data_IF_417289436033
#
_entry.id   IF_417289436033
#
_cell.length_a   1.000
_cell.length_b   1.000
_cell.length_c   1.000
_cell.angle_alpha   90.00
_cell.angle_beta   90.00
_cell.angle_gamma   90.00
#
_symmetry.space_group_name_H-M   'P 1'
#
loop_
_entity.id
_entity.type
_entity.pdbx_description
1 polymer ?
#
# COMPACT_ATOMS: atom_id res chain seq x y z
N UNK A 1 -26.30 5.45 14.72
CA UNK A 1 -25.26 4.69 13.96
C UNK A 1 -24.19 3.80 15.11
N UNK A 2 -23.68 4.25 15.95
CA UNK A 2 -22.49 4.25 16.58
C UNK A 2 -23.24 3.25 18.26
N UNK A 3 -22.99 2.15 18.68
CA UNK A 3 -23.39 1.64 19.80
C UNK A 3 -21.63 1.68 20.71
N UNK A 4 -21.53 1.47 21.81
CA UNK A 4 -20.19 1.25 22.27
C UNK A 4 -20.00 -0.07 22.04
N UNK A 5 -18.99 -0.53 21.74
CA UNK A 5 -18.15 -1.42 21.76
C UNK A 5 -17.81 -2.43 22.94
N UNK A 6 -17.45 -3.68 23.12
CA UNK A 6 -16.86 -4.18 24.07
C UNK A 6 -15.62 -4.35 24.32
N UNK A 7 -14.51 -3.97 24.82
CA UNK A 7 -12.92 -4.14 24.27
C UNK A 7 -12.62 -5.31 24.64
N UNK A 8 -13.02 -6.09 25.90
CA UNK A 8 -12.70 -7.38 26.34
C UNK A 8 -13.31 -8.49 25.53
N UNK A 9 -14.51 -8.47 24.98
CA UNK A 9 -14.84 -9.12 23.83
C UNK A 9 -14.17 -9.13 22.15
N UNK A 10 -13.11 -8.02 22.47
CA UNK A 10 -12.87 -7.67 20.69
C UNK A 10 -13.51 -7.32 19.45
N UNK A 11 -14.91 -6.83 20.21
CA UNK A 11 -15.84 -6.39 19.55
C UNK A 11 -15.24 -5.18 18.39
N UNK A 12 -15.63 -5.70 17.10
CA UNK A 12 -15.53 -4.42 15.66
C UNK A 12 -16.97 -4.59 15.38
N UNK A 13 -16.79 -3.21 14.28
CA UNK A 13 -18.38 -3.56 13.56
C UNK A 13 -17.85 -3.89 12.14
N UNK A 14 -19.07 -4.72 11.19
CA UNK A 14 -18.54 -4.92 9.69
C UNK A 14 -19.74 -3.83 9.04
N UNK A 15 -19.92 -3.24 8.40
CA UNK A 15 -20.41 -2.58 7.45
C UNK A 15 -21.05 -3.96 6.16
N UNK A 16 -22.28 -4.00 6.51
CA UNK A 16 -23.74 -5.30 5.72
C UNK A 16 -23.97 -4.50 4.46
N UNK A 17 -23.32 -4.52 3.05
CA UNK A 17 -23.69 -3.94 1.77
C UNK A 17 -24.84 -4.65 1.27
N UNK A 18 -25.85 -3.61 0.58
CA UNK A 18 -27.42 -4.33 0.40
C UNK A 18 -26.74 -4.31 -1.21
N UNK A 19 -27.05 -5.23 -1.64
CA UNK A 19 -27.47 -5.52 -3.05
C UNK A 19 -27.90 -4.44 -4.05
N UNK A 20 -27.53 -4.02 -4.78
CA UNK A 20 -28.27 -3.05 -5.73
C UNK A 20 -27.45 -2.85 -7.29
N UNK A 21 -28.46 -2.02 -8.25
CA UNK A 21 -27.83 -1.86 -9.24
C UNK A 21 -26.79 -0.63 -9.10
N UNK A 22 -26.16 -0.26 -10.24
CA UNK A 22 -25.14 1.10 -10.16
C UNK A 22 -25.26 2.25 -10.03
N UNK A 23 -26.52 2.57 -10.20
CA UNK A 23 -27.53 3.78 -10.14
C UNK A 23 -28.25 3.94 -9.05
N UNK A 24 -28.65 2.63 -8.20
CA UNK A 24 -29.41 2.94 -7.00
C UNK A 24 -28.53 3.50 -6.02
N UNK A 25 -29.25 3.98 -4.69
CA UNK A 25 -28.62 4.14 -3.57
C UNK A 25 -27.85 3.58 -2.92
N UNK A 26 -26.62 3.84 -2.36
CA UNK A 26 -26.04 3.13 -1.61
C UNK A 26 -26.80 2.64 0.06
N UNK A 27 -27.09 1.12 0.27
CA UNK A 27 -27.65 1.35 1.61
C UNK A 27 -27.14 0.14 2.62
N UNK A 28 -27.03 0.50 3.67
CA UNK A 28 -26.24 -0.68 4.31
C UNK A 28 -27.12 -0.95 5.81
N UNK A 29 -25.97 -2.01 6.76
CA UNK A 29 -26.20 -1.63 8.31
C UNK A 29 -25.26 -2.61 8.63
N UNK A 30 -24.74 -1.46 10.16
CA UNK A 30 -23.34 -2.22 11.03
C UNK A 30 -24.36 -2.96 12.03
N UNK A 31 -23.33 -4.20 11.72
CA UNK A 31 -23.49 -5.45 12.58
C UNK A 31 -22.00 -5.54 13.51
N UNK A 32 -22.42 -5.58 15.08
CA UNK A 32 -21.16 -5.63 16.00
C UNK A 32 -21.08 -7.15 16.18
N UNK A 33 -19.99 -7.29 16.18
CA UNK A 33 -19.73 -9.27 15.98
C UNK A 33 -17.90 -8.53 17.03
N UNK A 34 -17.98 -10.12 17.60
CA UNK A 34 -16.64 -10.60 18.12
C UNK A 34 -15.36 -10.81 17.18
N UNK A 35 -14.23 -10.89 17.60
CA UNK A 35 -13.31 -12.02 16.69
C UNK A 35 -13.31 -13.22 17.31
N UNK A 36 -13.87 -13.34 18.40
CA UNK A 36 -14.01 -15.05 18.84
C UNK A 36 -14.90 -15.78 18.76
N UNK A 37 -15.65 -15.12 16.98
CA UNK A 37 -17.31 -15.47 16.38
C UNK A 37 -16.48 -16.22 14.93
N UNK A 38 -15.52 -15.73 14.76
CA UNK A 38 -15.06 -15.66 13.63
C UNK A 38 -15.35 -15.09 12.23
N UNK A 39 -15.74 -14.27 12.46
CA UNK A 39 -16.70 -13.24 11.30
C UNK A 39 -16.53 -13.52 9.71
N UNK A 40 -16.94 -13.52 8.81
CA UNK A 40 -16.19 -13.96 7.33
C UNK A 40 -16.65 -12.07 6.84
N UNK A 41 -15.60 -11.51 6.49
CA UNK A 41 -15.56 -10.31 5.98
C UNK A 41 -14.37 -9.90 5.24
N UNK A 42 -14.42 -9.00 4.33
CA UNK A 42 -13.93 -8.53 3.06
C UNK A 42 -13.11 -6.58 4.00
N UNK A 43 -11.88 -6.59 3.88
CA UNK A 43 -11.31 -5.65 4.32
C UNK A 43 -10.79 -4.83 3.39
N UNK A 44 -11.15 -3.24 3.45
CA UNK A 44 -11.21 -1.91 2.66
C UNK A 44 -9.53 -1.38 3.04
N UNK A 45 -8.80 -1.29 1.55
CA UNK A 45 -7.42 -0.80 1.62
C UNK A 45 -7.58 1.01 0.35
N UNK A 46 -7.96 1.59 1.49
CA UNK A 46 -8.02 2.68 0.47
C UNK A 46 -7.47 4.31 0.50
N UNK A 47 -7.38 5.21 -0.24
CA UNK A 47 -7.23 6.44 0.35
C UNK A 47 -8.27 7.36 0.76
N UNK A 48 -8.49 8.03 2.05
CA UNK A 48 -9.24 8.73 2.13
C UNK A 48 -9.61 9.79 0.83
N UNK A 49 -8.85 10.29 0.81
CA UNK A 49 -9.11 11.40 -0.92
C UNK A 49 -9.57 12.89 0.09
N UNK A 50 -10.25 13.60 -0.46
CA UNK A 50 -10.47 14.98 -0.37
C UNK A 50 -11.91 14.94 0.86
N UNK A 51 -11.62 15.39 1.98
CA UNK A 51 -12.76 15.85 2.83
C UNK A 51 -13.48 16.89 2.51
N UNK A 52 -13.56 17.31 1.13
CA UNK A 52 -14.60 18.61 0.85
C UNK A 52 -15.21 17.67 -0.29
N UNK A 53 -15.38 16.24 -0.74
CA UNK A 53 -15.06 15.74 -1.61
C UNK A 53 -16.50 14.42 -1.16
N UNK A 54 -17.70 14.80 -0.51
CA UNK A 54 -18.86 14.20 0.38
C UNK A 54 -19.60 13.60 -0.60
N UNK A 55 -19.90 12.20 0.17
CA UNK A 55 -21.59 11.57 -0.28
C UNK A 55 -21.99 10.92 0.64
N UNK A 56 -23.75 10.95 0.61
CA UNK A 56 -24.26 10.10 1.18
C UNK A 56 -24.69 9.04 1.16
N UNK A 57 -24.24 7.74 2.22
CA UNK A 57 -24.90 6.88 1.92
C UNK A 57 -26.20 6.76 3.10
N UNK A 58 -26.65 5.35 3.08
CA UNK A 58 -28.07 4.97 4.14
C UNK A 58 -27.25 3.87 4.92
N UNK A 59 -26.91 4.19 6.40
CA UNK A 59 -26.86 3.33 7.34
C UNK A 59 -27.20 3.19 8.20
N UNK A 60 -27.91 2.13 8.63
CA UNK A 60 -29.20 1.63 9.70
C UNK A 60 -30.29 3.08 9.62
N UNK A 61 -30.54 3.16 8.75
CA UNK A 61 -31.80 4.79 8.62
C UNK A 61 -31.14 6.06 8.61
N UNK A 62 -29.62 6.09 8.95
CA UNK A 62 -29.12 7.34 9.22
C UNK A 62 -27.90 7.51 7.50
N UNK A 63 -28.14 8.95 7.32
CA UNK A 63 -27.26 9.37 5.97
C UNK A 63 -26.32 9.77 6.77
N UNK A 64 -24.92 8.81 7.05
CA UNK A 64 -23.67 9.05 7.43
C UNK A 64 -22.57 9.99 5.41
N UNK A 65 -21.66 11.12 5.92
CA UNK A 65 -21.35 11.33 4.84
C UNK A 65 -19.91 10.73 4.39
N UNK A 66 -20.12 10.07 3.57
CA UNK A 66 -18.28 9.54 2.99
C UNK A 66 -17.97 10.06 2.22
N UNK A 67 -16.80 10.13 2.34
CA UNK A 67 -15.48 10.60 0.88
C UNK A 67 -16.04 10.30 -0.13
N UNK A 68 -15.71 11.32 -1.48
CA UNK A 68 -15.38 10.39 -2.28
C UNK A 68 -15.35 9.19 -3.09
N UNK A 69 -14.33 8.99 -2.29
CA UNK A 69 -12.95 7.56 -2.62
C UNK A 69 -13.87 6.00 -2.26
N UNK A 70 -14.46 6.71 -0.43
CA UNK A 70 -15.02 5.33 -0.09
C UNK A 70 -16.53 4.92 -0.73
N UNK A 71 -16.88 6.23 -1.11
CA UNK A 71 -18.55 6.12 -1.43
C UNK A 71 -18.54 4.81 -3.33
N UNK A 72 -17.39 5.50 -4.12
CA UNK A 72 -16.58 4.75 -5.30
C UNK A 72 -16.18 3.64 -5.27
N UNK A 73 -15.89 3.22 -3.76
CA UNK A 73 -15.19 1.81 -3.75
C UNK A 73 -16.43 1.03 -3.44
N UNK A 74 -17.33 1.66 -2.57
CA UNK A 74 -19.04 0.83 -2.24
C UNK A 74 -19.18 0.24 -3.17
N UNK A 75 -19.68 1.55 -4.00
CA UNK A 75 -20.15 1.45 -4.99
C UNK A 75 -19.71 0.45 -5.97
N UNK A 76 -18.39 0.74 -6.24
CA UNK A 76 -17.92 -0.49 -7.22
C UNK A 76 -18.04 -2.06 -6.81
N UNK A 77 -17.96 -2.26 -5.71
CA UNK A 77 -18.12 -3.51 -5.07
C UNK A 77 -19.33 -4.31 -4.75
N UNK A 78 -20.11 -3.09 -4.54
CA UNK A 78 -22.03 -3.34 -4.66
C UNK A 78 -22.32 -4.05 -6.01
N UNK A 79 -22.67 -5.63 -5.80
CA UNK A 79 -23.81 -6.65 -6.65
C UNK A 79 -24.96 -6.81 -6.64
N UNK A 80 -25.47 -6.92 -7.53
CA UNK A 80 -27.10 -7.12 -7.62
C UNK A 80 -27.46 -8.55 -7.41
N UNK A 81 -26.40 -9.64 -7.31
CA UNK A 81 -26.56 -10.75 -6.89
C UNK A 81 -26.21 -11.49 -5.39
N UNK A 82 -25.62 -10.60 -4.56
CA UNK A 82 -24.74 -11.11 -3.55
C UNK A 82 -24.65 -9.58 -2.29
N UNK A 83 -24.97 -9.82 -1.51
CA UNK A 83 -24.77 -9.17 -0.39
C UNK A 83 -23.65 -8.72 0.16
N UNK A 84 -22.76 -7.83 0.56
CA UNK A 84 -21.26 -8.48 0.65
C UNK A 84 -21.17 -7.61 1.94
N UNK A 85 -19.75 -8.07 2.99
CA UNK A 85 -19.59 -7.66 4.25
C UNK A 85 -18.37 -7.28 4.07
N UNK A 86 -18.34 -6.10 4.62
CA UNK A 86 -16.82 -5.37 4.69
C UNK A 86 -16.39 -4.71 5.99
N UNK A 87 -15.70 -4.28 5.93
CA UNK A 87 -14.69 -3.43 7.14
C UNK A 87 -13.91 -2.28 6.75
N UNK A 88 -14.15 -1.47 6.61
CA UNK A 88 -13.96 0.33 5.97
C UNK A 88 -13.63 0.67 7.56
N UNK A 89 -12.39 1.31 7.39
CA UNK A 89 -12.17 2.40 8.86
C UNK A 89 -12.96 3.48 8.91
N UNK A 90 -13.37 4.16 7.91
CA UNK A 90 -14.25 5.38 8.18
C UNK A 90 -15.55 4.94 8.34
N UNK A 91 -16.28 4.11 8.10
CA UNK A 91 -17.68 3.56 8.74
C UNK A 91 -17.95 2.60 9.92
N UNK A 92 -16.69 1.43 10.05
CA UNK A 92 -16.57 0.87 10.72
C UNK A 92 -15.96 1.23 12.33
N UNK A 93 -15.03 2.41 12.56
CA UNK A 93 -15.04 3.27 13.90
C UNK A 93 -15.56 4.24 13.75
N UNK A 94 -15.89 4.97 14.69
CA UNK A 94 -16.29 6.16 15.15
C UNK A 94 -15.06 6.83 15.41
N UNK A 95 -15.39 7.75 14.17
CA UNK A 95 -14.14 8.18 14.15
C UNK A 95 -13.93 9.54 14.99
N UNK A 96 -14.98 10.14 15.90
CA UNK A 96 -15.65 11.09 16.63
C UNK A 96 -14.78 10.82 18.10
N UNK A 97 -14.82 9.73 18.73
CA UNK A 97 -14.20 8.84 19.71
C UNK A 97 -12.77 8.72 19.50
N UNK A 98 -11.91 9.37 20.30
CA UNK A 98 -10.54 8.98 20.10
C UNK A 98 -10.57 7.84 20.74
N UNK A 99 -10.67 7.62 22.00
CA UNK A 99 -10.48 6.17 22.74
C UNK A 99 -11.20 4.66 21.95
N UNK A 100 -12.20 4.86 21.47
CA UNK A 100 -12.90 3.75 20.21
C UNK A 100 -11.65 3.63 19.43
N UNK A 101 -11.11 5.09 18.73
CA UNK A 101 -10.10 4.91 17.78
C UNK A 101 -9.06 4.35 17.81
N UNK A 102 -8.24 4.56 19.06
CA UNK A 102 -7.20 4.08 19.60
C UNK A 102 -7.43 2.78 19.90
N UNK A 103 -8.53 2.36 20.67
CA UNK A 103 -8.77 0.38 20.45
C UNK A 103 -8.73 0.04 19.16
N UNK A 104 -9.55 0.60 18.11
CA UNK A 104 -9.89 -0.84 17.12
C UNK A 104 -8.68 -0.32 16.01
N UNK A 105 -7.53 0.85 16.67
CA UNK A 105 -6.19 1.11 15.95
C UNK A 105 -5.86 -0.14 16.32
N UNK A 106 -5.47 -0.78 17.96
CA UNK A 106 -4.80 -1.89 18.31
C UNK A 106 -5.17 -2.93 17.61
N UNK A 107 -6.44 -3.44 16.92
CA UNK A 107 -6.95 -4.65 16.35
C UNK A 107 -6.65 -4.44 14.70
N UNK A 108 -5.88 -3.60 14.07
CA UNK A 108 -5.54 -3.38 12.98
C UNK A 108 -5.22 -4.36 12.49
N UNK A 109 -4.18 -4.90 12.85
CA UNK A 109 -3.44 -5.77 12.52
C UNK A 109 -4.22 -7.22 12.24
N UNK A 110 -4.34 -7.59 13.33
CA UNK A 110 -6.07 -8.70 13.20
C UNK A 110 -7.32 -8.32 11.94
N UNK A 111 -7.87 -6.97 11.85
CA UNK A 111 -8.43 -6.79 11.29
C UNK A 111 -8.31 -7.51 9.86
N UNK A 112 -7.23 -7.25 9.15
CA UNK A 112 -6.63 -6.92 8.29
C UNK A 112 -5.98 -8.64 8.01
N UNK A 113 -5.44 -9.03 9.19
CA UNK A 113 -5.05 -10.63 8.95
C UNK A 113 -6.45 -11.53 8.61
N UNK A 114 -7.34 -11.42 9.37
CA UNK A 114 -8.36 -12.54 9.06
C UNK A 114 -9.29 -12.13 8.53
N UNK A 115 -9.37 -11.26 7.58
CA UNK A 115 -10.17 -11.05 6.67
C UNK A 115 -10.03 -11.75 5.31
N UNK A 116 -11.47 -12.57 4.64
CA UNK A 116 -11.02 -13.32 3.65
C UNK A 116 -9.95 -12.73 3.01
N UNK A 117 -10.47 -11.61 2.68
CA UNK A 117 -9.84 -10.76 1.42
C UNK A 117 -9.19 -8.97 1.80
N UNK A 118 -8.26 -8.54 1.46
CA UNK A 118 -8.33 -7.34 1.33
C UNK A 118 -8.42 -7.11 0.20
N UNK A 119 -9.25 -5.96 -0.41
CA UNK A 119 -9.50 -5.28 -1.36
C UNK A 119 -8.61 -3.93 -1.43
N UNK A 120 -7.86 -3.96 -2.19
CA UNK A 120 -7.29 -2.52 -2.31
C UNK A 120 -7.79 -1.91 -3.60
N UNK A 121 -8.35 -0.48 -2.76
CA UNK A 121 -9.26 -0.21 -4.06
C UNK A 121 -8.31 1.51 -4.42
N UNK A 122 -7.51 1.77 -5.46
CA UNK A 122 -6.90 2.46 -5.96
C UNK A 122 -7.89 3.71 -6.75
N UNK A 123 -8.94 3.46 -6.84
CA UNK A 123 -10.06 4.83 -7.40
C UNK A 123 -9.99 4.11 -8.83
N UNK A 124 -10.29 5.85 -9.35
CA UNK A 124 -10.22 5.81 -10.35
C UNK A 124 -9.50 6.83 -11.39
N UNK A 125 -8.66 6.97 -12.63
CA UNK A 125 -8.42 8.02 -12.78
C UNK A 125 -9.46 9.33 -13.52
N UNK A 126 -9.63 10.58 -13.94
CA UNK A 126 -10.78 11.00 -14.39
C UNK A 126 -11.18 11.74 -13.72
N UNK A 127 -12.22 12.52 -14.57
CA UNK A 127 -13.06 13.43 -13.92
C UNK A 127 -14.57 11.89 -13.55
N UNK A 128 -15.34 12.29 -12.10
CA UNK A 128 -16.22 11.52 -11.91
C UNK A 128 -17.32 11.57 -12.82
N UNK A 129 -17.70 12.35 -13.35
CA UNK A 129 -18.59 12.70 -15.28
C UNK A 129 -18.59 11.46 -15.90
N UNK A 130 -17.57 10.58 -16.25
CA UNK A 130 -17.35 9.77 -17.05
C UNK A 130 -17.61 8.03 -16.65
N UNK A 131 -18.05 8.14 -15.16
CA UNK A 131 -18.41 7.03 -14.53
C UNK A 131 -20.04 6.67 -14.76
N UNK A 132 -20.74 7.01 -15.44
CA UNK A 132 -22.81 7.12 -15.79
C UNK A 132 -22.43 5.81 -16.16
N UNK A 133 -21.94 5.14 -16.57
CA UNK A 133 -22.18 3.45 -17.06
C UNK A 133 -21.39 2.50 -16.36
N UNK A 134 -22.31 1.45 -15.68
CA UNK A 134 -21.25 0.22 -15.61
C UNK A 134 -21.20 -0.49 -16.45
N UNK A 135 -19.37 0.23 -16.11
CA UNK A 135 -18.33 -0.27 -17.64
C UNK A 135 -18.21 -2.24 -16.61
N UNK A 136 -18.26 -2.76 -17.82
CA UNK A 136 -17.96 -4.21 -18.06
C UNK A 136 -16.45 -4.12 -16.98
N UNK A 137 -16.51 -4.79 -16.05
CA UNK A 137 -16.07 -5.40 -15.07
C UNK A 137 -14.81 -6.70 -15.51
N UNK A 138 -13.07 -6.55 -15.48
CA UNK A 138 -12.64 -7.33 -16.01
C UNK A 138 -12.00 -7.46 -14.65
N UNK A 139 -11.99 -9.28 -14.39
CA UNK A 139 -11.26 -10.18 -13.30
C UNK A 139 -10.04 -10.52 -14.26
N UNK A 140 -8.72 -9.74 -13.72
CA UNK A 140 -7.27 -11.24 -14.15
C UNK A 140 -7.59 -12.07 -12.96
N UNK A 141 -6.46 -12.86 -13.33
CA UNK A 141 -6.54 -13.85 -12.77
C UNK A 141 -4.85 -14.42 -12.73
N UNK A 142 -4.25 -15.19 -12.17
CA UNK A 142 -3.09 -15.85 -11.80
C UNK A 142 -2.88 -17.22 -12.94
N UNK A 143 -3.88 -17.55 -13.47
CA UNK A 143 -3.71 -18.56 -14.66
C UNK A 143 -3.42 -18.13 -15.87
N UNK A 144 -3.14 -18.84 -17.18
CA UNK A 144 -3.18 -18.55 -18.45
C UNK A 144 -4.53 -18.19 -19.43
N UNK A 145 -5.63 -18.63 -18.53
CA UNK A 145 -6.96 -17.92 -19.15
C UNK A 145 -6.79 -16.43 -19.88
N UNK A 146 -6.39 -16.11 -19.21
CA UNK A 146 -6.45 -14.26 -19.31
C UNK A 146 -5.45 -13.92 -20.57
N UNK A 147 -4.83 -14.83 -21.42
CA UNK A 147 -3.96 -14.99 -22.63
C UNK A 147 -5.06 -14.78 -23.72
N UNK A 148 -5.87 -14.97 -23.66
CA UNK A 148 -7.09 -14.52 -24.72
C UNK A 148 -7.52 -13.22 -24.84
N UNK A 149 -7.78 -12.82 -23.52
CA UNK A 149 -7.95 -11.27 -23.43
C UNK A 149 -6.98 -10.39 -24.36
N UNK A 150 -5.33 -10.67 -23.69
CA UNK A 150 -4.32 -10.35 -24.05
C UNK A 150 -4.29 -10.35 -25.81
N UNK A 151 -4.60 -11.82 -26.02
CA UNK A 151 -4.67 -11.94 -27.51
C UNK A 151 -5.61 -10.72 -27.97
N UNK A 152 -7.01 -10.51 -27.87
CA UNK A 152 -7.92 -9.72 -28.27
C UNK A 152 -7.33 -8.25 -28.06
N UNK A 153 -6.93 -8.14 -26.83
CA UNK A 153 -6.56 -6.32 -27.00
C UNK A 153 -5.62 -6.41 -28.22
N UNK A 154 -4.59 -7.16 -28.69
CA UNK A 154 -3.74 -6.65 -29.97
C UNK A 154 -4.53 -6.92 -31.25
N UNK A 155 -5.21 -7.82 -31.28
CA UNK A 155 -6.11 -7.92 -32.48
C UNK A 155 -7.00 -6.77 -32.59
N UNK A 156 -7.95 -6.37 -31.67
CA UNK A 156 -8.53 -5.41 -31.72
C UNK A 156 -8.14 -3.91 -32.06
N UNK A 157 -6.72 -3.41 -31.70
CA UNK A 157 -5.54 -2.78 -32.18
C UNK A 157 -5.62 -2.70 -33.88
N UNK A 158 -5.51 -3.75 -34.07
CA UNK A 158 -5.17 -3.85 -36.11
C UNK A 158 -6.26 -3.35 -36.71
N UNK A 159 -7.59 -3.58 -36.06
CA UNK A 159 -9.09 -3.26 -36.74
C UNK A 159 -9.93 -2.30 -37.05
N UNK A 160 -9.03 -1.19 -36.22
CA UNK A 160 -9.77 0.09 -36.33
C UNK A 160 -8.36 0.79 -37.17
N UNK A 161 -8.55 0.88 -38.52
CA UNK A 161 -8.42 1.68 -39.83
C UNK A 161 -9.31 2.31 -40.33
N UNK A 162 -9.87 3.02 -39.33
CA UNK A 162 -10.67 4.58 -40.06
C UNK A 162 -10.66 5.26 -38.70
N UNK A 163 -10.09 6.73 -40.43
CA UNK A 163 -10.09 7.64 -39.93
C UNK A 163 -9.59 8.85 -38.92
N UNK A 164 -8.37 9.63 -38.79
CA UNK A 164 -7.64 10.43 -37.76
C UNK A 164 -8.99 10.89 -36.53
N UNK A 165 -9.53 10.39 -36.12
CA UNK A 165 -10.19 10.32 -34.94
C UNK A 165 -8.87 11.41 -34.00
N UNK A 166 -8.35 12.29 -34.04
CA UNK A 166 -7.33 12.98 -33.00
C UNK A 166 -7.48 12.30 -31.54
N UNK A 167 -6.86 11.36 -31.55
CA UNK A 167 -6.59 11.00 -29.47
C UNK A 167 -6.82 11.90 -29.39
N UNK A 168 -8.16 11.73 -28.06
CA UNK A 168 -7.49 12.95 -27.26
C UNK A 168 -6.38 12.72 -25.98
N UNK A 169 -5.18 13.95 -26.23
CA UNK A 169 -3.96 13.30 -25.78
C UNK A 169 -4.16 13.09 -24.30
N UNK A 170 -5.58 12.87 -23.63
CA UNK A 170 -6.09 12.91 -22.31
C UNK A 170 -6.11 11.36 -22.14
N UNK A 171 -6.52 10.43 -22.94
CA UNK A 171 -7.51 9.05 -22.71
C UNK A 171 -6.10 8.13 -21.99
N UNK A 172 -5.97 7.62 -21.44
CA UNK A 172 -5.27 6.95 -20.41
C UNK A 172 -6.01 5.08 -20.83
N UNK A 173 -5.10 4.29 -21.20
CA UNK A 173 -5.73 3.04 -21.28
C UNK A 173 -5.10 2.11 -20.15
N UNK A 174 -5.95 1.85 -19.59
CA UNK A 174 -5.74 0.97 -18.68
C UNK A 174 -5.98 -0.34 -18.90
N UNK A 175 -6.64 -0.99 -19.86
CA UNK A 175 -6.80 -2.35 -20.28
C UNK A 175 -5.49 -2.67 -20.60
N UNK A 176 -4.50 -1.68 -21.29
CA UNK A 176 -3.19 -1.88 -21.76
C UNK A 176 -2.28 -2.09 -20.78
N UNK A 177 -2.40 -1.26 -19.58
CA UNK A 177 -1.67 -1.61 -18.67
C UNK A 177 -1.87 -3.05 -17.59
N UNK A 178 -3.11 -3.47 -17.70
CA UNK A 178 -3.01 -4.89 -17.16
C UNK A 178 -3.08 -5.83 -17.80
N UNK A 179 -2.73 -5.91 -19.16
CA UNK A 179 -2.07 -6.44 -20.40
C UNK A 179 -0.71 -6.40 -19.98
N UNK A 180 -0.23 -4.90 -20.19
CA UNK A 180 1.58 -5.51 -19.91
C UNK A 180 1.86 -5.94 -17.99
N UNK A 181 1.24 -5.76 -17.66
CA UNK A 181 1.58 -6.39 -15.69
C UNK A 181 1.26 -7.87 -16.49
N UNK A 182 0.03 -8.53 -16.80
CA UNK A 182 0.13 -9.77 -17.30
C UNK A 182 1.42 -10.52 -17.72
N UNK A 183 2.13 -9.66 -19.01
CA UNK A 183 2.68 -10.31 -19.46
C UNK A 183 4.08 -10.27 -18.44
N UNK A 184 4.20 -9.18 -17.82
CA UNK A 184 5.48 -9.28 -17.44
C UNK A 184 5.41 -10.62 -15.97
N UNK A 185 4.55 -10.13 -15.21
CA UNK A 185 4.06 -11.09 -14.04
C UNK A 185 4.18 -12.90 -14.58
N UNK A 186 3.69 -13.17 -15.83
CA UNK A 186 4.26 -14.40 -16.25
C UNK A 186 5.92 -14.21 -17.04
N UNK A 187 6.72 -13.30 -16.80
CA UNK A 187 8.34 -13.61 -17.04
C UNK A 187 8.47 -13.15 -19.04
N UNK A 188 8.13 -12.33 -19.66
CA UNK A 188 7.73 -12.18 -20.96
C UNK A 188 8.78 -11.11 -20.51
N UNK A 189 9.43 -11.45 -21.45
CA UNK A 189 10.92 -10.35 -22.12
C UNK A 189 9.95 -8.83 -22.99
N UNK A 190 10.96 -7.26 -22.15
CA UNK A 190 10.02 -6.82 -23.26
C UNK A 190 10.10 -6.40 -24.96
N UNK A 191 10.98 -7.39 -25.60
CA UNK A 191 11.32 -7.75 -27.34
C UNK A 191 9.92 -8.79 -27.35
N UNK A 192 9.43 -9.34 -26.32
CA UNK A 192 8.49 -10.56 -27.04
C UNK A 192 6.98 -9.60 -26.82
N UNK A 193 6.79 -8.41 -26.40
CA UNK A 193 6.06 -8.08 -25.93
C UNK A 193 5.59 -7.03 -27.19
N UNK A 194 4.15 -6.82 -27.90
CA UNK A 194 3.95 -6.12 -28.97
C UNK A 194 4.40 -4.70 -29.04
N UNK A 195 3.99 -4.03 -27.84
CA UNK A 195 4.33 -2.70 -27.41
C UNK A 195 5.97 -2.33 -27.81
N UNK A 196 6.41 -3.44 -27.90
CA UNK A 196 7.98 -3.08 -28.12
C UNK A 196 8.32 -3.52 -29.12
N UNK A 197 7.99 -4.21 -30.04
CA UNK A 197 7.98 -5.06 -31.13
C UNK A 197 8.43 -4.25 -32.33
N UNK A 198 9.40 -4.00 -32.87
CA UNK A 198 10.17 -3.75 -34.39
C UNK A 198 9.51 -3.39 -35.48
N UNK A 199 8.17 -4.32 -35.61
CA UNK A 199 7.61 -5.01 -36.84
C UNK A 199 6.85 -3.96 -37.36
N UNK A 200 8.01 -2.70 -38.86
CA UNK A 200 6.88 -1.78 -38.99
C UNK A 200 5.51 -1.83 -39.91
N UNK A 201 5.17 -3.29 -39.75
CA UNK A 201 3.68 -3.89 -40.22
C UNK A 201 2.02 -3.41 -39.40
N UNK A 202 2.89 -3.32 -37.91
CA UNK A 202 1.75 -3.60 -36.69
C UNK A 202 1.98 -1.98 -35.92
N UNK A 203 2.18 -0.77 -36.80
CA UNK A 203 1.96 0.50 -36.56
C UNK A 203 0.74 0.60 -35.21
N UNK A 204 -0.10 0.07 -35.44
CA UNK A 204 -1.31 0.66 -34.48
C UNK A 204 -0.93 0.22 -32.65
N UNK A 205 -0.32 -0.89 -32.70
CA UNK A 205 0.28 -1.43 -31.31
C UNK A 205 1.12 -0.47 -30.44
N UNK A 206 1.54 0.69 -31.48
CA UNK A 206 2.77 1.81 -30.54
C UNK A 206 1.36 3.26 -30.33
N UNK A 207 0.31 3.03 -30.98
CA UNK A 207 -0.42 4.49 -30.63
C UNK A 207 -1.03 3.97 -29.23
N UNK A 208 -0.86 2.77 -28.87
CA UNK A 208 -1.70 2.46 -27.57
C UNK A 208 -0.79 3.12 -26.82
N UNK A 209 0.39 2.28 -26.87
CA UNK A 209 1.60 2.55 -26.04
C UNK A 209 1.68 3.77 -24.83
N UNK A 210 1.28 5.26 -26.02
CA UNK A 210 1.68 6.10 -25.22
C UNK A 210 0.47 6.41 -24.14
N UNK A 211 -1.18 5.78 -24.33
CA UNK A 211 -1.91 5.88 -23.34
C UNK A 211 -1.38 4.90 -22.42
N UNK A 212 -1.44 3.75 -22.52
CA UNK A 212 -0.73 2.74 -21.30
C UNK A 212 0.30 3.48 -20.51
N UNK A 213 1.81 4.25 -21.14
CA UNK A 213 2.46 4.75 -20.32
C UNK A 213 1.68 5.66 -19.55
N UNK A 214 0.55 6.40 -19.86
CA UNK A 214 -0.02 7.63 -19.04
C UNK A 214 -0.94 7.00 -17.81
N UNK A 215 -1.26 5.94 -18.21
CA UNK A 215 -2.35 4.65 -17.02
C UNK A 215 -1.34 4.31 -16.01
N UNK A 216 -0.56 4.13 -16.76
CA UNK A 216 0.85 3.44 -15.57
C UNK A 216 1.56 4.80 -14.78
N UNK A 217 1.73 5.50 -15.67
CA UNK A 217 2.04 6.78 -15.05
C UNK A 217 1.46 7.06 -13.53
N UNK A 218 -0.15 7.46 -13.79
CA UNK A 218 -1.43 7.79 -12.86
C UNK A 218 -1.43 6.56 -12.09
N UNK A 219 -0.89 5.27 -12.26
CA UNK A 219 -1.21 4.43 -11.44
C UNK A 219 -0.17 4.61 -10.44
N UNK A 220 0.81 4.68 -11.16
CA UNK A 220 2.06 5.54 -10.23
C UNK A 220 2.13 6.28 -9.32
N UNK A 221 1.96 6.92 -9.55
CA UNK A 221 1.39 8.38 -9.14
C UNK A 221 0.44 8.61 -7.50
N UNK A 222 -0.54 7.15 -7.77
CA UNK A 222 -1.73 6.77 -6.56
C UNK A 222 -1.33 7.43 -5.37
N UNK A 223 -1.66 8.31 -4.58
CA UNK A 223 -1.45 8.64 -3.04
C UNK A 223 -1.49 7.19 -2.47
N UNK A 224 -2.12 6.04 -2.64
CA UNK A 224 -2.56 4.87 -2.01
C UNK A 224 -1.02 4.58 -1.94
N UNK A 225 -0.22 4.47 -2.95
CA UNK A 225 1.02 3.97 -2.84
C UNK A 225 2.01 4.40 -1.49
N UNK A 226 1.45 6.01 -1.10
CA UNK A 226 2.41 6.68 0.25
C UNK A 226 2.05 6.25 1.68
N UNK A 227 0.84 6.09 1.50
CA UNK A 227 0.88 5.59 3.14
C UNK A 227 1.38 4.91 3.83
N UNK A 228 1.52 5.37 5.12
CA UNK A 228 1.88 4.56 6.09
C UNK A 228 0.88 2.89 6.16
N UNK A 229 -1.07 3.42 6.33
CA UNK A 229 -1.12 2.14 6.89
C UNK A 229 -1.53 1.11 5.83
N UNK A 230 -1.78 1.80 4.64
CA UNK A 230 -1.39 0.54 3.66
C UNK A 230 0.01 -0.75 3.48
N UNK A 231 0.90 -0.60 4.15
CA UNK A 231 1.81 -1.48 4.71
C UNK A 231 1.19 -2.56 5.53
N UNK A 232 0.22 -2.41 6.56
CA UNK A 232 0.04 -3.21 7.08
C UNK A 232 -1.10 -3.72 6.58
N UNK A 233 -1.79 -3.28 5.90
CA UNK A 233 -3.67 -3.41 5.36
C UNK A 233 -2.89 -4.74 4.03
N UNK A 234 -1.74 -4.54 3.58
CA UNK A 234 -1.41 -5.44 2.43
C UNK A 234 -0.59 -5.93 2.92
N UNK A 235 0.55 -6.40 3.67
CA UNK A 235 1.72 -7.32 4.23
C UNK A 235 0.68 -8.51 4.81
N UNK A 236 -0.57 -7.94 5.99
CA UNK A 236 -1.48 -8.79 6.70
C UNK A 236 -2.21 -9.85 6.12
N UNK A 237 -2.30 -9.37 4.56
CA UNK A 237 -3.57 -10.22 4.44
C UNK A 237 -3.45 -11.20 3.68
N UNK A 238 -4.34 -12.10 4.02
CA UNK A 238 -4.19 -13.70 3.09
C UNK A 238 -4.24 -13.25 1.91
N UNK A 239 -5.55 -13.29 1.49
CA UNK A 239 -5.20 -13.08 -0.36
C UNK A 239 -5.91 -11.01 -0.18
N UNK A 240 -4.97 -10.72 -1.03
CA UNK A 240 -5.60 -9.21 -1.63
C UNK A 240 -5.56 -9.50 -2.49
N UNK A 241 -6.22 -8.20 -3.59
CA UNK A 241 -7.14 -8.22 -4.62
C UNK A 241 -7.06 -6.53 -4.87
N UNK A 242 -6.16 -6.26 -5.77
CA UNK A 242 -6.18 -5.14 -6.53
C UNK A 242 -7.42 -3.94 -7.38
N UNK A 243 -7.83 -3.08 -7.13
CA UNK A 243 -9.65 -3.33 -7.66
C UNK A 243 -8.93 -1.42 -8.28
N UNK A 244 -8.64 -1.05 -9.97
CA UNK A 244 -8.59 0.00 -10.28
C UNK A 244 -9.41 0.07 -11.48
N UNK A 245 -10.00 1.13 -11.74
CA UNK A 245 -10.84 1.75 -12.79
C UNK A 245 -11.85 0.45 -12.67
N UNK A 246 -12.36 0.00 -14.09
CA UNK A 246 -13.34 -1.25 -13.84
C UNK A 246 -11.99 -2.52 -13.80
N UNK A 247 -10.73 -2.79 -13.60
CA UNK A 247 -10.07 -3.69 -13.34
C UNK A 247 -9.99 -4.68 -12.03
N UNK A 248 -10.02 -5.58 -11.99
CA UNK A 248 -9.30 -6.24 -10.61
C UNK A 248 -8.22 -7.48 -11.13
N UNK A 249 -7.37 -7.37 -9.87
CA UNK A 249 -6.35 -8.30 -10.28
C UNK A 249 -5.64 -8.98 -9.08
N UNK A 250 -5.32 -10.26 -8.64
CA UNK A 250 -4.52 -10.56 -7.83
C UNK A 250 -3.04 -10.08 -7.59
N UNK A 251 -2.88 -9.51 -5.94
CA UNK A 251 -1.51 -8.79 -5.69
C UNK A 251 -0.63 -9.61 -7.09
N UNK A 252 -0.33 -10.71 -6.50
CA UNK A 252 0.52 -11.71 -6.70
C UNK A 252 0.91 -11.28 -8.32
N UNK A 253 -0.03 -10.83 -9.39
CA UNK A 253 0.10 -10.19 -10.20
C UNK A 253 0.95 -9.13 -10.59
N UNK A 254 0.50 -8.08 -9.46
CA UNK A 254 1.54 -6.89 -9.72
C UNK A 254 2.79 -7.30 -8.91
N UNK A 255 3.07 -8.10 -7.88
CA UNK A 255 4.06 -8.37 -7.53
C UNK A 255 5.22 -9.03 -8.20
N UNK A 256 4.36 -10.10 -8.48
CA UNK A 256 5.49 -11.02 -9.80
C UNK A 256 5.38 -9.90 -10.82
N UNK A 257 4.91 -9.32 -11.89
CA UNK A 257 5.63 -8.27 -12.60
C UNK A 257 6.20 -7.43 -12.75
N UNK A 258 6.45 -6.97 -10.66
CA UNK A 258 7.61 -5.99 -10.70
C UNK A 258 8.74 -6.82 -10.19
N UNK A 259 8.87 -7.84 -9.69
CA UNK A 259 9.96 -8.67 -9.77
C UNK A 259 10.55 -9.27 -10.77
N UNK A 260 9.89 -10.14 -11.82
CA UNK A 260 10.14 -10.34 -13.00
C UNK A 260 10.57 -9.29 -13.54
N UNK A 261 10.26 -7.45 -13.82
CA UNK A 261 10.71 -6.98 -14.02
C UNK A 261 12.33 -6.30 -13.65
N UNK A 262 12.49 -6.46 -12.30
CA UNK A 262 13.65 -5.89 -11.71
C UNK A 262 14.46 -6.84 -12.01
N UNK A 263 14.11 -7.95 -12.29
CA UNK A 263 15.75 -9.28 -13.06
C UNK A 263 15.69 -8.73 -14.51
N UNK A 264 14.81 -8.45 -15.37
CA UNK A 264 15.04 -8.23 -16.70
C UNK A 264 15.64 -6.77 -17.00
N UNK A 265 15.15 -5.91 -16.25
CA UNK A 265 16.00 -5.19 -16.71
C UNK A 265 17.04 -4.25 -16.07
N UNK A 266 17.77 -5.14 -15.31
CA UNK A 266 19.34 -5.04 -15.00
C UNK A 266 19.77 -6.30 -15.45
N UNK A 267 19.43 -6.92 -16.55
CA UNK A 267 19.98 -7.74 -17.46
C UNK A 267 19.72 -7.95 -19.40
N UNK A 268 18.48 -9.02 -19.13
CA UNK A 268 18.07 -8.90 -20.55
C UNK A 268 17.92 -8.16 -21.48
N UNK A 269 16.89 -7.40 -20.69
CA UNK A 269 15.81 -6.47 -21.28
C UNK A 269 16.89 -4.79 -21.27
N UNK A 270 17.78 -4.73 -20.50
CA UNK A 270 18.76 -3.41 -20.40
C UNK A 270 18.82 -2.47 -21.56
N UNK A 271 19.01 -3.40 -23.14
CA UNK A 271 19.69 -2.58 -24.18
C UNK A 271 18.63 -1.97 -24.50
N UNK A 272 17.07 -2.88 -24.68
CA UNK A 272 16.19 -2.37 -25.65
C UNK A 272 15.55 -1.25 -24.65
N UNK A 273 15.95 -0.93 -23.22
CA UNK A 273 15.33 0.04 -22.47
C UNK A 273 16.55 1.45 -22.91
N UNK A 274 17.41 1.36 -22.49
CA UNK A 274 18.61 2.19 -23.23
C UNK A 274 18.06 2.84 -24.32
N UNK A 275 17.42 2.31 -25.54
CA UNK A 275 17.10 3.12 -26.18
C UNK A 275 16.07 3.74 -26.31
N UNK A 276 15.30 3.16 -25.49
CA UNK A 276 13.92 4.24 -25.03
C UNK A 276 13.79 5.62 -24.78
N UNK A 277 12.70 6.30 -24.58
CA UNK A 277 12.82 7.54 -24.71
C UNK A 277 13.01 7.97 -22.62
N UNK A 278 13.96 8.82 -22.21
CA UNK A 278 14.38 8.65 -20.74
C UNK A 278 13.22 8.86 -19.79
N UNK A 279 11.54 9.80 -20.10
CA UNK A 279 10.42 9.47 -19.54
C UNK A 279 9.47 7.79 -19.53
N UNK A 280 9.45 7.34 -20.56
CA UNK A 280 9.39 6.24 -20.70
C UNK A 280 9.81 4.94 -19.99
N UNK A 281 11.37 4.63 -19.47
CA UNK A 281 11.99 4.03 -19.00
C UNK A 281 11.94 4.37 -17.20
N UNK A 282 11.79 6.15 -16.45
CA UNK A 282 11.44 6.44 -15.72
C UNK A 282 10.18 5.72 -15.33
N UNK A 283 9.26 5.55 -16.07
CA UNK A 283 7.72 5.34 -16.08
C UNK A 283 7.92 3.64 -15.65
N UNK A 284 8.46 3.33 -15.95
CA UNK A 284 8.59 1.41 -15.95
C UNK A 284 9.77 0.82 -14.83
N UNK A 285 10.21 1.72 -14.74
CA UNK A 285 11.45 1.95 -13.38
C UNK A 285 10.40 2.45 -12.08
N UNK A 286 9.82 2.71 -12.02
CA UNK A 286 8.96 3.50 -11.18
C UNK A 286 7.60 2.31 -10.31
N UNK A 287 6.94 1.69 -11.67
CA UNK A 287 6.03 1.07 -11.46
C UNK A 287 6.52 -0.32 -11.09
N UNK A 288 7.74 -0.54 -11.23
CA UNK A 288 8.22 -2.01 -10.96
C UNK A 288 8.49 -1.95 -9.36
N UNK A 289 9.18 -0.63 -9.14
CA UNK A 289 9.43 0.09 -7.63
C UNK A 289 8.38 -0.40 -6.35
N UNK A 290 7.08 0.82 -6.70
CA UNK A 290 6.08 0.87 -6.22
C UNK A 290 5.33 -0.68 -5.03
N UNK A 291 5.74 -1.95 -5.84
CA UNK A 291 5.13 -2.85 -5.69
C UNK A 291 6.14 -3.45 -4.66
N UNK A 292 8.02 -3.74 -5.05
CA UNK A 292 8.47 -4.66 -4.59
C UNK A 292 9.63 -3.30 -2.77
N UNK A 293 9.40 -2.32 -3.73
CA UNK A 293 10.52 -1.64 -2.51
C UNK A 293 10.35 -2.22 -0.77
N UNK A 294 9.08 -2.28 -0.17
CA UNK A 294 9.14 -2.35 1.11
C UNK A 294 7.50 -3.16 0.92
N UNK A 295 6.29 -3.30 0.35
CA UNK A 295 5.50 -4.30 0.84
C UNK A 295 5.82 -5.59 0.40
N UNK A 296 6.09 -5.86 -0.84
CA UNK A 296 6.71 -7.09 -1.12
C UNK A 296 7.42 -7.71 -0.69
N UNK A 297 8.51 -6.77 -0.50
CA UNK A 297 9.69 -7.27 0.45
C UNK A 297 9.25 -8.05 2.26
N UNK A 298 8.42 -7.16 2.57
CA UNK A 298 7.95 -7.64 3.85
C UNK A 298 6.52 -8.78 3.59
N UNK A 299 6.04 -9.06 2.82
CA UNK A 299 5.31 -10.34 2.56
C UNK A 299 5.98 -11.02 2.54
N UNK A 300 7.26 -11.09 1.35
CA UNK A 300 7.95 -12.09 1.58
C UNK A 300 8.79 -12.72 2.75
N UNK A 301 9.25 -11.56 3.74
CA UNK A 301 10.13 -11.82 4.93
C UNK A 301 8.95 -12.27 6.05
N UNK A 302 8.12 -11.68 6.08
CA UNK A 302 6.58 -12.89 6.92
C UNK A 302 6.67 -14.10 6.35
N UNK A 303 6.34 -14.43 5.07
CA UNK A 303 5.68 -16.22 4.61
C UNK A 303 7.12 -16.58 4.79
N UNK A 304 8.22 -16.07 4.55
CA UNK A 304 9.80 -17.18 5.21
C UNK A 304 9.95 -17.35 6.72
N UNK A 305 8.99 -16.55 7.70
CA UNK A 305 8.58 -16.93 9.26
C UNK A 305 9.78 -15.93 10.00
N UNK A 306 10.59 -14.96 9.17
CA UNK A 306 11.45 -14.02 9.72
C UNK A 306 10.94 -12.64 10.47
N UNK A 307 11.42 -12.64 11.58
CA UNK A 307 11.05 -11.94 12.61
C UNK A 307 11.33 -10.26 11.89
N UNK A 308 10.18 -9.44 12.36
CA UNK A 308 10.42 -8.14 11.98
C UNK A 308 10.25 -7.32 13.59
N UNK A 309 11.47 -6.37 13.43
CA UNK A 309 11.62 -5.17 14.73
C UNK A 309 10.80 -4.05 14.06
N UNK A 310 10.36 -3.17 15.29
CA UNK A 310 9.68 -1.96 14.74
C UNK A 310 10.98 -1.07 14.30
N UNK A 311 12.00 -0.83 14.61
CA UNK A 311 13.19 -0.13 13.89
C UNK A 311 13.26 -0.53 12.56
N UNK A 312 13.04 -2.25 12.20
CA UNK A 312 12.94 -1.90 10.75
C UNK A 312 12.24 -1.86 10.40
N UNK A 313 11.14 -1.95 10.40
CA UNK A 313 10.29 -1.46 9.93
C UNK A 313 9.74 0.16 9.50
N UNK A 314 10.39 0.83 10.71
CA UNK A 314 10.38 2.26 10.50
C UNK A 314 11.08 2.69 9.48
N UNK A 315 12.78 1.80 9.33
CA UNK A 315 13.37 2.24 8.55
C UNK A 315 13.15 1.93 6.77
N UNK A 316 12.47 0.58 6.74
CA UNK A 316 12.13 0.61 5.23
C UNK A 316 10.99 1.49 5.09
N UNK A 317 9.69 1.78 5.63
CA UNK A 317 8.72 2.62 5.48
C UNK A 317 8.76 4.26 5.56
N UNK A 318 10.19 4.21 6.01
CA UNK A 318 10.44 6.09 6.38
C UNK A 318 10.20 6.86 5.69
N UNK A 319 10.10 7.00 4.20
CA UNK A 319 9.50 8.04 2.85
C UNK A 319 8.16 7.78 3.12
N UNK A 320 7.39 6.86 4.32
CA UNK A 320 5.65 6.88 3.25
C UNK A 320 4.90 8.01 4.54
N UNK A 321 3.86 8.41 3.98
CA UNK A 321 3.49 9.58 4.52
C UNK A 321 1.61 9.07 5.52
N UNK A 322 1.82 9.94 6.24
CA UNK A 322 0.77 9.89 7.47
C UNK A 322 0.32 10.92 7.87
N UNK A 323 -1.07 11.68 7.64
CA UNK A 323 -1.40 12.58 7.89
C UNK A 323 -1.47 12.78 9.36
N UNK A 324 -2.00 11.85 10.08
CA UNK A 324 -1.12 12.00 12.31
C UNK A 324 0.10 11.19 12.33
N UNK A 325 1.03 11.85 12.30
CA UNK A 325 2.42 11.64 12.38
C UNK A 325 2.88 10.39 13.40
N UNK A 326 1.85 9.91 14.43
CA UNK A 326 1.98 9.31 15.21
C UNK A 326 1.84 7.57 14.45
N UNK A 327 0.88 7.80 13.46
CA UNK A 327 0.70 6.75 12.67
C UNK A 327 2.35 5.80 11.73
N UNK A 328 2.95 6.53 11.42
CA UNK A 328 4.11 6.27 11.39
C UNK A 328 4.66 4.95 12.02
N UNK A 329 4.64 5.22 13.56
CA UNK A 329 4.57 4.08 14.03
C UNK A 329 3.30 3.05 13.90
N UNK A 330 2.08 3.71 14.96
CA UNK A 330 0.99 2.56 14.92
C UNK A 330 0.65 2.13 13.95
N UNK A 331 0.56 2.45 12.99
CA UNK A 331 0.53 1.79 11.11
C UNK A 331 1.55 0.64 11.30
N UNK A 332 2.86 0.74 12.05
CA UNK A 332 3.32 -0.96 11.67
C UNK A 332 3.29 -2.03 12.87
N UNK A 333 2.25 -1.28 13.99
CA UNK A 333 2.55 -2.01 15.02
C UNK A 333 2.20 -3.60 14.91
N UNK A 334 1.21 -3.92 14.12
CA UNK A 334 0.43 -4.96 13.55
C UNK A 334 1.65 -6.14 13.17
N UNK A 335 2.84 -5.45 12.50
CA UNK A 335 3.54 -6.19 11.48
C UNK A 335 4.80 -6.46 12.39
N UNK A 336 4.74 -6.21 13.83
CA UNK A 336 6.23 -6.13 14.52
C UNK A 336 5.90 -7.79 15.34
N UNK A 337 6.66 -8.60 14.95
CA UNK A 337 6.92 -9.91 15.35
C UNK A 337 7.77 -10.75 16.42
N UNK A 338 8.24 -9.38 16.88
CA UNK A 338 9.70 -9.62 17.88
C UNK A 338 10.02 -8.11 18.85
N UNK A 339 9.15 -8.86 19.97
CA UNK A 339 8.99 -8.12 20.97
C UNK A 339 9.62 -8.28 22.03
N UNK A 340 10.77 -9.56 21.71
CA UNK A 340 11.39 -10.15 22.85
C UNK A 340 11.03 -9.86 24.34
N UNK A 341 9.84 -10.48 24.53
CA UNK A 341 9.35 -10.30 25.88
C UNK A 341 9.20 -9.11 26.57
N UNK A 342 9.11 -7.97 25.71
CA UNK A 342 8.74 -6.81 25.98
C UNK A 342 7.57 -6.73 25.93
N UNK A 343 6.64 -5.92 26.41
CA UNK A 343 5.41 -5.34 26.08
C UNK A 343 4.91 -4.84 25.31
N UNK A 344 4.36 -5.10 24.27
CA UNK A 344 4.16 -4.56 22.85
C UNK A 344 3.41 -2.93 22.86
N UNK A 345 3.92 -1.78 22.09
CA UNK A 345 3.41 -0.82 22.10
C UNK A 345 2.04 -1.09 22.06
N UNK A 346 1.28 0.24 22.50
CA UNK A 346 0.08 0.19 22.62
C UNK A 346 -0.35 1.53 21.95
N UNK A 347 -1.69 1.51 21.06
CA UNK A 347 -1.58 2.83 20.29
C UNK A 347 -2.50 3.72 21.20
N UNK A 348 -2.47 5.05 21.45
CA UNK A 348 -2.95 6.19 22.43
C UNK A 348 -2.86 7.45 21.72
N UNK A 349 -3.97 7.83 21.19
CA UNK A 349 -4.01 8.77 20.43
C UNK A 349 -4.35 10.03 21.37
N UNK A 350 -4.52 10.17 22.52
CA UNK A 350 -4.04 11.48 23.43
C UNK A 350 -2.62 11.56 23.95
N UNK A 351 -1.71 10.81 23.69
CA UNK A 351 0.08 10.84 23.53
C UNK A 351 0.10 12.04 22.62
N UNK A 352 0.45 13.24 22.71
CA UNK A 352 1.72 14.08 22.00
C UNK A 352 2.05 13.27 20.77
N UNK A 353 2.66 13.52 19.55
CA UNK A 353 3.89 12.66 19.17
C UNK A 353 4.90 12.56 19.29
N UNK A 354 5.26 13.61 20.33
CA UNK A 354 6.73 13.16 20.74
C UNK A 354 7.06 11.59 22.05
N UNK A 355 5.95 11.87 22.52
CA UNK A 355 6.15 10.79 23.59
C UNK A 355 6.06 9.22 22.75
N UNK A 356 4.59 9.41 21.73
CA UNK A 356 4.79 7.94 21.38
C UNK A 356 6.30 7.36 20.28
N UNK A 357 6.98 8.76 19.51
CA UNK A 357 8.52 8.82 19.05
C UNK A 357 9.46 7.97 20.35
N UNK A 358 9.28 8.83 21.61
CA UNK A 358 9.82 8.20 22.36
C UNK A 358 10.17 7.17 22.73
N UNK A 359 8.30 6.47 23.31
CA UNK A 359 8.51 5.18 23.12
C UNK A 359 9.03 4.46 22.70
N UNK A 360 8.67 4.39 21.12
CA UNK A 360 8.97 4.02 20.26
C UNK A 360 10.70 3.36 20.44
N UNK A 361 11.06 4.93 20.29
CA UNK A 361 12.98 4.37 20.57
C UNK A 361 12.96 4.04 21.87
N UNK A 362 12.65 3.86 22.89
CA UNK A 362 13.16 3.48 24.35
C UNK A 362 12.61 2.17 23.77
N UNK A 363 11.98 1.34 23.41
CA UNK A 363 11.40 0.05 23.64
C UNK A 363 12.57 -0.40 22.44
N UNK A 364 12.89 -0.02 21.36
CA UNK A 364 13.84 -0.49 20.77
C UNK A 364 15.02 -0.55 21.72
N UNK A 365 15.49 0.54 22.68
CA UNK A 365 16.97 0.30 23.65
C UNK A 365 16.53 -0.58 23.97
N UNK A 366 15.44 -0.98 25.31
CA UNK A 366 15.03 -1.84 26.21
C UNK A 366 15.41 -3.24 25.53
N UNK A 367 14.87 -3.46 24.01
CA UNK A 367 15.31 -4.65 23.37
C UNK A 367 16.33 -5.21 22.74
N UNK A 368 17.00 -4.05 22.32
CA UNK A 368 18.44 -4.38 21.73
C UNK A 368 19.48 -4.23 22.45
N UNK A 369 19.41 -3.67 23.92
CA UNK A 369 20.28 -3.31 24.79
C UNK A 369 21.48 -2.54 24.14
N UNK A 370 21.33 -1.64 23.34
CA UNK A 370 22.62 -0.34 22.57
C UNK A 370 21.30 1.08 21.88
N UNK A 371 22.55 1.81 22.21
CA UNK A 371 22.11 3.12 21.75
C UNK A 371 22.43 3.44 20.08
N UNK A 372 22.33 2.47 19.49
CA UNK A 372 22.65 2.59 17.96
C UNK A 372 21.75 3.21 17.58
N UNK A 373 20.43 3.04 17.36
CA UNK A 373 19.06 3.37 17.43
C UNK A 373 18.96 5.29 17.35
N UNK A 374 20.37 6.08 17.85
CA UNK A 374 20.42 7.47 18.23
C UNK A 374 21.22 8.08 17.42
N UNK A 375 22.25 6.94 16.68
CA UNK A 375 23.39 6.99 15.74
C UNK A 375 22.54 7.25 13.98
N UNK A 376 23.08 8.52 13.63
CA UNK A 376 22.45 8.85 12.10
C UNK A 376 21.31 9.43 12.34
N UNK A 377 21.41 10.50 12.98
CA UNK A 377 19.43 11.27 13.33
C UNK A 377 19.86 12.66 12.30
N UNK A 378 18.97 12.32 11.34
CA UNK A 378 18.93 13.46 10.47
C UNK A 378 17.66 14.32 11.22
N UNK A 379 17.15 15.50 11.46
CA UNK A 379 16.24 16.42 12.35
C UNK A 379 15.29 15.94 11.61
N UNK A 380 13.72 15.69 12.36
CA UNK A 380 12.86 15.18 11.43
C UNK A 380 12.09 16.82 11.75
N UNK A 381 11.57 16.54 10.62
CA UNK A 381 10.14 17.91 10.53
C UNK A 381 9.27 18.14 11.48
N UNK A 382 9.75 17.29 12.55
CA UNK A 382 8.14 16.92 13.58
C UNK A 382 8.81 18.07 14.68
N UNK A 383 7.96 18.81 14.83
CA UNK A 383 7.81 20.04 15.78
C UNK A 383 7.93 19.48 17.07
N UNK A 384 8.73 20.19 17.78
CA UNK A 384 9.03 19.27 19.31
C UNK A 384 9.84 18.06 19.93
N UNK A 385 10.53 17.36 18.65
CA UNK A 385 10.86 15.81 18.72
C UNK A 385 12.39 16.33 19.53
N UNK A 386 12.71 15.67 20.49
CA UNK A 386 14.12 15.35 20.64
C UNK A 386 14.85 15.01 19.58
N UNK A 387 16.21 16.05 19.76
CA UNK A 387 16.81 15.67 18.91
C UNK A 387 17.60 14.20 18.35
N UNK A 388 17.45 13.50 19.74
CA UNK A 388 17.65 11.75 19.59
C UNK A 388 16.64 11.17 18.97
N UNK A 389 15.51 12.10 19.14
CA UNK A 389 14.47 10.65 17.89
C UNK A 389 14.51 11.34 16.28
N UNK A 390 14.88 10.20 15.57
CA UNK A 390 14.77 10.17 14.70
C UNK A 390 13.20 10.05 13.69
N UNK A 391 12.76 10.94 13.17
CA UNK A 391 11.32 10.49 11.94
C UNK A 391 11.84 11.56 10.32
N UNK A 392 12.43 10.28 10.10
CA UNK A 392 12.81 10.04 8.54
C UNK A 392 11.37 11.30 7.81
N UNK A 393 10.84 12.19 7.72
CA UNK A 393 9.89 13.19 6.73
C UNK A 393 10.64 13.50 5.01
N UNK A 394 9.64 13.36 4.27
CA UNK A 394 10.14 13.62 2.82
C UNK A 394 10.39 14.75 3.23
N UNK A 395 11.68 15.47 2.73
CA UNK A 395 11.98 16.73 2.39
C UNK A 395 11.47 16.16 0.82
N UNK A 396 10.43 17.73 0.41
CA UNK A 396 10.06 17.90 -0.93
C UNK A 396 10.53 18.15 -2.19
N UNK A 397 12.08 17.77 -1.55
CA UNK A 397 13.10 18.62 -3.06
C UNK A 397 14.25 17.49 -3.14
N UNK A 398 14.12 16.30 -2.62
CA UNK A 398 15.18 14.87 -3.47
C UNK A 398 14.65 14.51 -4.42
N UNK A 399 15.28 14.36 -5.41
CA UNK A 399 15.64 13.76 -6.37
C UNK A 399 14.95 11.95 -6.33
N UNK A 400 13.55 11.37 -6.42
CA UNK A 400 13.74 10.09 -6.40
C UNK A 400 15.00 8.94 -7.07
N UNK A 401 15.78 9.78 -7.80
CA UNK A 401 16.81 9.02 -8.38
C UNK A 401 18.09 8.94 -7.29
N UNK A 402 18.37 9.74 -6.40
CA UNK A 402 19.36 9.90 -5.56
C UNK A 402 19.25 9.04 -4.21
N UNK A 403 17.57 9.28 -3.82
CA UNK A 403 17.61 8.09 -2.42
C UNK A 403 17.32 6.88 -2.40
N UNK A 404 17.18 6.35 -3.61
CA UNK A 404 16.80 4.83 -3.78
C UNK A 404 18.23 3.95 -3.84
N UNK A 405 19.38 4.68 -4.44
CA UNK A 405 20.72 4.39 -4.78
C UNK A 405 20.88 4.34 -3.06
N UNK A 406 21.19 5.21 -2.37
CA UNK A 406 21.66 5.58 -0.96
C UNK A 406 21.64 4.15 -0.06
N UNK A 407 19.79 4.43 -0.35
CA UNK A 407 19.38 3.40 0.68
C UNK A 407 19.71 1.75 0.48
N UNK A 408 19.55 1.55 -0.99
CA UNK A 408 20.02 0.00 -1.29
C UNK A 408 21.88 -0.23 -0.87
N UNK A 409 22.42 0.86 -0.76
CA UNK A 409 23.85 1.23 -0.75
C UNK A 409 23.89 0.62 0.73
N UNK A 410 23.25 1.45 1.36
CA UNK A 410 23.73 1.77 3.03
C UNK A 410 23.36 0.43 4.00
N UNK A 411 21.59 -0.41 3.15
CA UNK A 411 21.17 -1.80 4.28
C UNK A 411 21.86 -2.90 3.41
N UNK A 412 22.67 -2.55 2.23
CA UNK A 412 23.94 -4.26 2.22
C UNK A 412 25.14 -3.51 2.36
N UNK A 413 25.79 -2.18 2.55
CA UNK A 413 27.14 -1.85 3.38
C UNK A 413 27.02 -1.90 5.16
N UNK A 414 25.53 -1.53 5.14
CA UNK A 414 25.45 -1.85 6.83
C UNK A 414 25.70 -2.87 7.23
N UNK A 415 25.16 -3.89 6.55
CA UNK A 415 25.22 -5.10 7.41
C UNK A 415 26.73 -6.08 7.15
N UNK A 416 27.42 -5.49 5.87
CA UNK A 416 28.44 -5.88 5.52
C UNK A 416 29.84 -5.06 6.24
N UNK A 417 29.91 -3.98 6.34
CA UNK A 417 30.69 -3.07 7.42
C UNK A 417 30.44 -3.17 8.69
N UNK A 418 29.25 -3.38 9.33
CA UNK A 418 29.33 -3.17 10.47
C UNK A 418 29.94 -4.66 11.44
N UNK A 419 29.65 -5.85 10.55
CA UNK A 419 30.37 -6.59 10.79
C UNK A 419 31.85 -6.87 10.76
N UNK A 420 32.53 -6.11 9.87
CA UNK A 420 34.21 -6.35 9.24
C UNK A 420 34.68 -4.83 10.62
N UNK A 421 33.41 -3.98 10.36
CA UNK A 421 34.53 -2.71 12.13
C UNK A 421 34.39 -3.57 13.19
N UNK A 422 33.29 -4.14 13.72
CA UNK A 422 33.70 -4.73 15.34
C UNK A 422 33.94 -5.96 15.31
N UNK A 423 35.07 -6.43 14.39
CA UNK A 423 36.46 -7.28 13.98
C UNK A 423 37.30 -6.29 14.18
N UNK A 424 37.77 -5.04 13.75
CA UNK A 424 38.63 -4.56 13.61
C UNK A 424 38.57 -3.66 14.78
N UNK A 425 38.02 -3.15 15.60
CA UNK A 425 38.19 -1.69 16.84
C UNK A 425 38.00 -2.37 17.71
N UNK A 426 37.43 -3.91 18.00
CA UNK A 426 37.98 -4.60 19.65
C UNK A 426 37.21 -4.23 20.82
N UNK A 427 36.74 -2.49 21.06
CA UNK A 427 35.90 -2.03 22.02
C UNK A 427 34.32 -2.53 21.80
N UNK A 428 34.13 -3.66 22.65
CA UNK A 428 32.89 -3.79 23.42
C UNK A 428 32.93 -2.50 24.54
N UNK A 429 32.63 -1.45 24.95
CA UNK A 429 31.88 -1.16 26.23
C UNK A 429 30.86 -2.10 26.84
N UNK A 430 31.82 -2.68 27.69
CA UNK A 430 30.99 -3.65 28.86
C UNK A 430 30.30 -2.70 29.84
N UNK A 431 28.91 -3.57 30.01
CA UNK A 431 27.85 -2.75 30.60
C UNK A 431 28.01 -2.24 32.45
N UNK A 432 29.33 -2.34 33.17
CA UNK A 432 29.61 -2.70 34.09
C UNK A 432 30.28 -1.52 34.99
N UNK A 433 30.26 -0.45 34.51
CA UNK A 433 30.17 0.57 35.01
C UNK A 433 29.13 1.68 35.31
N UNK A 434 27.80 1.62 35.50
CA UNK A 434 26.53 2.27 35.65
C UNK A 434 26.40 2.07 37.21
N UNK A 435 26.68 2.37 38.38
CA UNK A 435 26.36 3.25 39.62
C UNK A 435 24.88 3.33 39.76
N UNK A 436 24.09 2.79 40.60
CA UNK A 436 22.82 3.64 40.67
C UNK A 436 22.87 4.76 41.68
N UNK A 437 21.90 5.37 40.39
CA UNK A 437 21.58 6.93 41.35
C UNK A 437 20.68 6.72 42.17
N UNK A 438 21.26 6.78 43.81
CA UNK A 438 20.60 7.27 44.81
C UNK A 438 19.56 7.98 44.71
N UNK A 439 18.13 7.67 45.01
CA UNK A 439 16.96 8.87 45.25
C UNK A 439 17.76 9.36 46.52
N UNK A 440 17.26 10.93 45.79
CA UNK A 440 17.39 11.99 47.00
C UNK A 440 16.18 12.12 47.48
N UNK A 441 15.43 12.11 48.83
CA UNK A 441 13.83 12.24 48.90
C UNK A 441 13.69 13.71 48.94
#
# INVERSE_FOLDING_TARGET
MYSQLNVLRREIRLLHLHLGLWDDGINAYLETVSFDDYPNYKALSYVWGDASQILSITVDGEAPSLTLSLYTALRRLRTPESKLVLWADAVCINQSDPDERSQQVRFMGEIYSRAEEVVICLGYSGQWGALKEQLQTYQWTENNTDMELVNAYFEESHSTETEEDEEDEDTEDVLGLFVYLKLRSIGKHLHEILFFSVDKGKLNARNNWQSTLRAMSTLASNPWWTRTWVVQETVLARKATVAYHNMTAPWSMLANASSESIVHHSSCCQDLLNTRHPREERILTNLQRLVYDDVELLRSTRAQGRSLSLKQLMSLTALRDATDVRDKIYGLLGLVTDWRGIPALIPDYNLPPKEVFAQAIFHHIQRTLSLQILMGTTPSGIPDLPSWVTARGRSRHLNLAEGARATRSSLFSAAGSTVANVARTGKILRADSFEPIHRVS
#
